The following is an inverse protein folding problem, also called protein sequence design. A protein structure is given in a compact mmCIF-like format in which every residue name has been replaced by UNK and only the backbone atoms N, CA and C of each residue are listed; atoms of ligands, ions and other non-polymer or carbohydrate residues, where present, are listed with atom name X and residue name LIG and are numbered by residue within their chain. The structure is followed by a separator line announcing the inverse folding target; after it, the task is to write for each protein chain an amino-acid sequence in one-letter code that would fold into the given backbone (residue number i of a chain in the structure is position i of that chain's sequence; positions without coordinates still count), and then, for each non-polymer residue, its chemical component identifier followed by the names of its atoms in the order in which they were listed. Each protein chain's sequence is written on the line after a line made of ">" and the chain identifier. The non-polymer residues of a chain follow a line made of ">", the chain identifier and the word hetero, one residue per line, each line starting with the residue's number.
data_IF_120671312760
#
_entry.id   IF_120671312760
#
_cell.length_a   1.000
_cell.length_b   1.000
_cell.length_c   1.000
_cell.angle_alpha   90.00
_cell.angle_beta   90.00
_cell.angle_gamma   90.00
#
_symmetry.space_group_name_H-M   'P 1'
#
loop_
_entity.id
_entity.type
_entity.pdbx_description
1 polymer ?
#
# COMPACT_ATOMS: atom_id res chain seq x y z
N UNK A 1 21.33 31.89 -11.50
CA UNK A 1 20.01 31.28 -12.23
C UNK A 1 20.31 29.43 -11.67
N UNK A 2 19.77 29.38 -10.61
CA UNK A 2 19.63 28.34 -9.53
C UNK A 2 18.75 27.49 -10.07
N UNK A 3 19.00 26.09 -10.57
CA UNK A 3 18.58 24.75 -10.99
C UNK A 3 17.70 24.18 -9.53
N UNK A 4 16.50 24.27 -9.17
CA UNK A 4 15.79 24.26 -8.48
C UNK A 4 15.46 22.73 -9.15
N UNK A 5 16.64 21.78 -8.40
CA UNK A 5 16.33 20.33 -8.51
C UNK A 5 14.71 19.63 -7.89
N UNK A 6 13.67 19.74 -8.92
CA UNK A 6 12.91 19.75 -8.71
C UNK A 6 12.67 18.33 -7.63
N UNK A 7 12.53 18.11 -6.54
CA UNK A 7 12.61 16.90 -5.64
C UNK A 7 11.22 15.99 -5.63
N UNK A 8 12.03 14.80 -6.45
CA UNK A 8 10.53 13.53 -6.77
C UNK A 8 10.07 13.35 -5.16
N UNK A 9 8.25 13.36 -5.20
CA UNK A 9 8.02 12.83 -4.38
C UNK A 9 8.47 11.68 -4.01
N UNK A 10 8.80 11.25 -2.86
CA UNK A 10 8.99 10.15 -2.16
C UNK A 10 7.66 9.13 -2.47
N UNK A 11 7.61 7.88 -2.75
CA UNK A 11 6.53 7.17 -2.71
C UNK A 11 6.46 6.18 -1.54
N UNK A 12 5.34 6.04 -1.08
CA UNK A 12 5.02 5.19 0.03
C UNK A 12 3.91 4.37 -0.24
N UNK A 13 4.51 3.09 -0.05
CA UNK A 13 3.26 1.85 0.03
C UNK A 13 2.90 0.95 1.14
N UNK A 14 1.68 1.33 1.27
CA UNK A 14 0.83 0.85 2.43
C UNK A 14 0.37 -0.34 1.82
N UNK A 15 0.59 -1.87 2.68
CA UNK A 15 -0.18 -2.98 2.88
C UNK A 15 -0.90 -3.40 3.17
N UNK A 16 -1.85 -4.18 3.46
CA UNK A 16 -2.63 -4.52 3.83
C UNK A 16 -3.56 -5.78 3.57
N UNK A 17 -3.49 -6.98 4.01
CA UNK A 17 -4.31 -8.31 3.39
C UNK A 17 -5.69 -8.47 3.80
N UNK A 18 -6.21 -7.49 5.77
CA UNK A 18 -6.89 -7.82 6.63
C UNK A 18 -7.45 -6.72 6.82
N UNK A 19 -7.41 -5.27 6.46
CA UNK A 19 -7.97 -4.36 6.82
C UNK A 19 -8.95 -3.82 5.37
N UNK A 20 -9.84 -3.38 5.41
CA UNK A 20 -10.59 -2.65 4.61
C UNK A 20 -10.00 -0.89 3.97
N UNK A 21 -9.93 -0.72 2.29
CA UNK A 21 -8.95 0.74 2.70
C UNK A 21 -9.45 1.81 2.87
N UNK A 22 -10.45 1.91 3.85
CA UNK A 22 -11.44 3.62 3.98
C UNK A 22 -10.89 3.33 5.91
N UNK A 23 -10.47 2.70 6.54
CA UNK A 23 -10.79 2.62 8.04
C UNK A 23 -10.17 3.41 8.83
N UNK A 24 -9.97 3.63 9.87
CA UNK A 24 -10.02 4.87 10.85
C UNK A 24 -8.32 5.25 11.12
N UNK A 25 -8.14 4.03 10.68
CA UNK A 25 -6.26 3.96 11.16
C UNK A 25 -5.23 4.22 9.87
N UNK A 26 -5.31 2.86 9.17
CA UNK A 26 -4.58 3.28 7.89
C UNK A 26 -4.67 4.12 6.90
N UNK A 27 -6.05 3.89 6.67
CA UNK A 27 -6.69 5.17 6.06
C UNK A 27 -6.72 6.30 6.18
N UNK A 28 -7.57 7.02 7.47
CA UNK A 28 -7.89 8.03 7.35
C UNK A 28 -6.45 8.42 8.61
N UNK A 29 -5.95 8.11 9.10
CA UNK A 29 -4.97 8.77 10.31
C UNK A 29 -3.50 8.52 9.62
N UNK A 30 -3.09 7.68 8.71
CA UNK A 30 -2.08 7.32 8.21
C UNK A 30 -1.56 7.80 6.48
N UNK A 31 -2.40 7.02 6.16
CA UNK A 31 -2.62 7.37 4.22
C UNK A 31 -3.00 8.86 3.85
N UNK A 32 -3.63 9.16 4.42
CA UNK A 32 -4.33 10.59 4.00
C UNK A 32 -3.45 11.57 4.50
N UNK A 33 -2.66 11.04 5.83
CA UNK A 33 -1.95 12.54 6.47
C UNK A 33 -0.30 12.30 5.49
N UNK A 34 -0.10 11.49 5.18
CA UNK A 34 1.16 11.34 4.05
C UNK A 34 0.70 11.98 3.10
N UNK A 35 -0.52 11.54 1.86
CA UNK A 35 -0.63 12.58 0.69
C UNK A 35 -0.48 13.97 1.25
N UNK A 36 -1.25 14.09 2.49
CA UNK A 36 -1.31 15.83 2.92
C UNK A 36 0.07 16.47 2.81
N UNK A 37 1.04 15.58 3.01
CA UNK A 37 2.33 16.03 3.70
C UNK A 37 3.28 15.77 2.15
N UNK A 38 2.67 15.27 1.24
CA UNK A 38 3.11 15.58 -0.21
C UNK A 38 3.91 14.44 -0.77
N UNK A 39 3.81 13.37 0.23
CA UNK A 39 3.86 12.20 -0.46
C UNK A 39 3.13 11.46 -1.25
N UNK A 40 3.71 10.75 -2.86
CA UNK A 40 2.63 10.01 -3.18
C UNK A 40 2.39 8.54 -3.01
N UNK A 41 1.27 7.90 -2.29
CA UNK A 41 0.58 7.73 -1.77
C UNK A 41 0.05 6.28 -2.14
N UNK A 42 0.35 5.22 -2.05
CA UNK A 42 -0.27 3.68 -2.33
C UNK A 42 -0.80 2.93 -1.09
N UNK A 43 -2.17 2.36 -1.41
CA UNK A 43 -2.50 1.54 -0.34
C UNK A 43 -3.17 0.38 -1.54
N UNK A 44 -2.34 -0.57 -0.85
CA UNK A 44 -2.98 -2.25 -1.56
C UNK A 44 -3.61 -2.77 -0.08
N UNK A 45 -5.32 -2.62 -0.17
CA UNK A 45 -6.06 -3.20 0.47
C UNK A 45 -7.13 -3.84 0.09
N UNK A 46 -8.02 -4.62 0.44
CA UNK A 46 -9.11 -5.35 0.27
C UNK A 46 -10.32 -4.43 -0.40
N UNK A 47 -10.61 -4.55 -1.52
CA UNK A 47 -10.94 -3.75 -2.25
C UNK A 47 -11.46 -4.16 -3.72
N UNK A 48 -12.67 -3.66 -4.26
CA UNK A 48 -13.35 -4.37 -5.48
C UNK A 48 -12.76 -3.42 -6.57
N UNK A 49 -12.58 -2.77 -6.23
CA UNK A 49 -11.68 -1.48 -7.89
C UNK A 49 -10.71 -0.74 -7.64
N UNK A 50 -10.09 -0.25 -8.35
CA UNK A 50 -8.88 0.45 -8.51
C UNK A 50 -9.69 2.11 -8.30
N UNK A 51 -9.43 2.84 -7.10
CA UNK A 51 -9.35 4.40 -7.06
C UNK A 51 -8.70 5.12 -6.41
N UNK A 52 -8.61 6.47 -6.90
CA UNK A 52 -7.67 7.48 -5.82
C UNK A 52 -8.94 8.29 -4.93
N UNK A 53 -8.63 8.53 -3.54
CA UNK A 53 -9.50 9.40 -2.63
C UNK A 53 -8.26 9.72 -1.52
N UNK A 54 -9.08 10.82 -1.62
CA UNK A 54 -8.16 11.64 -0.58
C UNK A 54 -6.74 12.10 -0.97
N UNK A 55 -6.16 11.88 -2.02
CA UNK A 55 -5.12 12.02 -2.83
C UNK A 55 -4.13 10.46 -2.24
N UNK A 56 -4.79 9.71 -2.24
CA UNK A 56 -4.37 7.67 -2.05
C UNK A 56 -4.72 6.99 -2.95
N UNK A 57 -3.62 6.54 -4.19
CA UNK A 57 -4.47 5.38 -4.51
C UNK A 57 -4.48 4.02 -3.86
N UNK A 58 -5.68 3.40 -4.03
CA UNK A 58 -6.53 2.58 -3.44
C UNK A 58 -5.77 1.36 -4.82
N UNK A 59 -5.04 0.18 -4.52
CA UNK A 59 -4.92 -0.63 -5.44
C UNK A 59 -5.66 -2.09 -5.05
N UNK A 60 -6.63 -2.90 -5.78
CA UNK A 60 -7.65 -3.73 -5.14
C UNK A 60 -7.18 -5.10 -5.10
N UNK A 61 -7.29 -5.46 -3.52
CA UNK A 61 -6.45 -7.10 -3.64
C UNK A 61 -7.98 -7.67 -3.31
N UNK A 62 -8.07 -8.77 -3.51
CA UNK A 62 -9.15 -9.33 -3.72
C UNK A 62 -9.36 -9.70 -2.30
N UNK A 63 -11.18 -10.24 -1.76
CA UNK A 63 -10.91 -11.03 -0.41
C UNK A 63 -10.91 -11.97 -0.62
N UNK A 64 -10.23 -12.88 0.07
CA UNK A 64 -9.49 -14.22 0.78
C UNK A 64 -11.24 -15.13 0.95
N UNK A 65 -10.80 -15.86 0.71
CA UNK A 65 -12.04 -17.40 0.82
C UNK A 65 -12.02 -17.75 1.83
N UNK A 66 -10.70 -17.83 2.44
CA UNK A 66 -10.45 -18.37 3.35
C UNK A 66 -8.71 -18.08 4.70
N UNK A 67 -8.56 -18.69 5.35
CA UNK A 67 -7.01 -17.76 6.38
C UNK A 67 -6.35 -18.85 5.30
N UNK A 68 -5.88 -19.72 4.66
CA UNK A 68 -5.22 -20.50 3.54
C UNK A 68 -4.88 -19.95 2.58
N UNK A 69 -5.86 -19.81 2.23
CA UNK A 69 -6.28 -19.06 0.80
C UNK A 69 -5.63 -17.24 1.24
N UNK A 70 -5.80 -16.74 1.92
CA UNK A 70 -4.90 -15.29 2.43
C UNK A 70 -3.60 -15.34 2.60
N UNK A 71 -3.13 -16.55 3.18
CA UNK A 71 -1.63 -16.86 3.83
C UNK A 71 -1.09 -17.23 2.57
N UNK A 72 -1.21 -17.60 1.04
CA UNK A 72 -0.71 -18.05 -0.01
C UNK A 72 -0.70 -17.50 -0.99
N UNK A 73 -2.38 -17.49 -2.00
CA UNK A 73 -2.41 -16.82 -3.32
C UNK A 73 -2.57 -15.03 -3.09
N UNK A 74 -3.16 -14.56 -1.97
CA UNK A 74 -3.65 -12.90 -1.77
C UNK A 74 -2.28 -12.52 -1.52
N UNK A 75 -1.69 -13.40 -0.61
CA UNK A 75 0.00 -12.92 -0.16
C UNK A 75 0.30 -12.67 -0.79
N UNK A 76 0.48 -13.85 -1.98
CA UNK A 76 1.35 -13.90 -3.03
C UNK A 76 0.99 -12.78 -4.30
N UNK A 77 -0.06 -12.09 -4.80
CA UNK A 77 -0.54 -11.61 -5.22
C UNK A 77 -0.26 -10.14 -4.46
N UNK A 78 -0.42 -10.09 -3.73
CA UNK A 78 -0.04 -8.47 -2.83
C UNK A 78 2.06 -8.13 -2.87
N UNK A 79 2.64 -9.40 -2.88
CA UNK A 79 3.88 -9.44 -3.33
C UNK A 79 3.80 -8.63 -4.21
N UNK A 80 3.47 -9.48 -5.39
CA UNK A 80 3.65 -8.94 -6.94
C UNK A 80 3.17 -7.44 -7.18
N UNK A 81 2.07 -6.73 -6.94
CA UNK A 81 1.73 -5.70 -6.99
C UNK A 81 2.90 -4.87 -6.02
N UNK A 82 3.51 -5.25 -4.99
CA UNK A 82 4.35 -4.22 -3.80
C UNK A 82 5.20 -4.45 -5.10
N UNK A 83 5.90 -5.22 -5.37
CA UNK A 83 7.03 -5.20 -6.47
C UNK A 83 7.34 -4.18 -7.48
N UNK A 84 5.87 -4.37 -8.05
CA UNK A 84 5.35 -3.45 -9.11
C UNK A 84 5.62 -1.67 -9.28
N UNK A 85 4.92 -1.42 -7.86
CA UNK A 85 4.63 0.06 -6.61
C UNK A 85 6.17 0.64 -7.29
N UNK A 86 7.40 -0.37 -6.76
CA UNK A 86 8.54 0.01 -6.58
C UNK A 86 8.71 1.31 -5.72
N UNK A 87 8.32 1.46 -4.56
CA UNK A 87 8.15 2.31 -3.77
C UNK A 87 9.48 2.73 -2.93
N UNK A 88 9.59 3.97 -2.34
CA UNK A 88 11.00 4.32 -1.54
C UNK A 88 11.05 4.18 -0.26
N UNK A 89 9.23 4.06 0.51
CA UNK A 89 9.29 3.19 1.78
C UNK A 89 7.98 2.32 1.74
N UNK A 90 7.86 0.89 2.35
CA UNK A 90 6.90 0.23 2.65
C UNK A 90 6.27 0.29 4.24
N UNK A 91 5.16 0.31 4.30
CA UNK A 91 4.49 0.17 5.29
C UNK A 91 3.35 -1.24 5.30
N UNK A 92 3.93 -2.09 6.47
CA UNK A 92 3.06 -2.98 6.77
C UNK A 92 2.46 -3.35 7.73
N UNK A 93 1.10 -3.49 7.73
CA UNK A 93 -0.04 -3.70 8.64
C UNK A 93 -0.29 -4.87 9.38
N UNK A 94 -0.08 -6.23 8.94
CA UNK A 94 -0.36 -7.40 9.12
C UNK A 94 0.87 -8.20 9.55
N UNK A 95 0.80 -9.24 10.48
CA UNK A 95 1.77 -9.89 11.05
C UNK A 95 2.53 -10.86 9.41
N UNK A 96 1.56 -11.36 9.02
CA UNK A 96 1.71 -11.90 7.81
C UNK A 96 2.68 -11.67 6.31
N UNK A 97 2.83 -10.00 6.61
CA UNK A 97 3.25 -9.44 5.83
C UNK A 97 4.63 -9.20 6.13
N UNK A 98 5.66 -9.59 7.32
CA UNK A 98 6.55 -9.62 7.06
C UNK A 98 7.46 -10.53 6.38
N UNK A 99 7.04 -11.51 6.20
CA UNK A 99 7.52 -12.56 4.83
C UNK A 99 7.64 -11.61 3.57
N UNK A 100 6.64 -10.57 3.14
CA UNK A 100 6.47 -9.53 1.64
C UNK A 100 7.54 -8.73 2.46
N UNK A 101 7.58 -8.50 3.29
CA UNK A 101 9.12 -7.75 3.38
C UNK A 101 10.48 -8.02 2.97
N UNK A 102 10.38 -9.07 3.72
CA UNK A 102 11.75 -9.78 3.51
C UNK A 102 12.23 -10.58 1.83
N UNK A 103 11.13 -10.42 1.68
CA UNK A 103 11.18 -10.39 0.10
C UNK A 103 11.63 -9.31 -0.76
N UNK A 104 11.03 -8.48 -0.28
CA UNK A 104 11.58 -6.86 -0.85
C UNK A 104 12.61 -6.33 -0.82
N UNK A 105 13.60 -6.40 -1.43
CA UNK A 105 14.80 -5.95 -1.47
C UNK A 105 14.98 -4.77 -2.93
#
# INVERSE_FOLDING_TARGET
>A
MTDVVKQRRARVCILTSVHIPFDGRVFHREACSLAKAGYDVTLIAKHDKEETVSGVRVVPLPKPRSRLHRMTAVLWRLYRLAVREDADVYHFHDPELMIVGLLLK
#
